data_IF_173777733623
#
_entry.id   IF_173777733623
#
_cell.length_a   1.000
_cell.length_b   1.000
_cell.length_c   1.000
_cell.angle_alpha   90.00
_cell.angle_beta   90.00
_cell.angle_gamma   90.00
#
_symmetry.space_group_name_H-M   'P 1'
#
loop_
_entity.id
_entity.type
_entity.pdbx_description
1 polymer ?
#
# COMPACT_ATOMS: atom_id res chain seq x y z
N UNK A 1 -13.98 21.90 17.91
CA UNK A 1 -13.66 20.57 18.41
C UNK A 1 -13.42 19.89 17.75
N UNK A 2 -11.92 19.48 17.85
CA UNK A 2 -11.14 18.58 16.39
C UNK A 2 -11.66 17.21 17.27
N UNK A 3 -12.31 15.95 16.66
CA UNK A 3 -12.64 14.85 17.00
C UNK A 3 -11.70 14.11 16.46
N UNK A 4 -10.73 13.76 17.43
CA UNK A 4 -9.55 12.52 17.40
C UNK A 4 -10.33 11.38 16.90
N UNK A 5 -10.48 11.11 15.27
CA UNK A 5 -11.32 10.01 15.07
C UNK A 5 -10.07 8.52 15.31
N UNK A 6 -10.52 7.42 15.53
CA UNK A 6 -9.55 6.41 15.92
C UNK A 6 -10.34 5.15 14.92
N UNK A 7 -9.45 4.81 13.49
CA UNK A 7 -9.66 4.39 12.87
C UNK A 7 -9.37 2.95 13.35
N UNK A 8 -8.07 2.76 13.52
CA UNK A 8 -7.33 1.58 13.91
C UNK A 8 -7.00 1.65 15.35
N UNK A 9 -7.66 0.94 16.28
CA UNK A 9 -7.49 1.04 18.09
C UNK A 9 -6.50 0.07 17.95
N UNK A 10 -5.39 0.43 18.66
CA UNK A 10 -4.18 0.11 18.93
C UNK A 10 -4.16 -1.43 19.68
N UNK A 11 -5.36 -1.84 20.24
CA UNK A 11 -5.12 -2.80 21.60
C UNK A 11 -5.90 -4.15 20.50
N UNK A 12 -6.41 -3.08 19.32
CA UNK A 12 -6.52 -4.50 17.72
C UNK A 12 -5.31 -4.93 16.34
N UNK A 13 -4.20 -4.06 16.88
CA UNK A 13 -3.20 -4.16 15.90
C UNK A 13 -1.88 -5.53 16.14
N UNK A 14 -2.00 -6.25 15.42
CA UNK A 14 -1.32 -7.52 15.71
C UNK A 14 0.29 -7.07 15.16
N UNK A 15 1.05 -6.51 16.22
CA UNK A 15 2.16 -6.42 15.72
C UNK A 15 3.60 -6.94 14.91
N UNK A 16 2.89 -8.88 14.98
CA UNK A 16 3.83 -9.74 14.39
C UNK A 16 3.05 -10.41 13.40
N UNK A 17 3.71 -11.15 12.60
CA UNK A 17 3.01 -12.04 11.17
C UNK A 17 1.83 -12.97 12.21
N UNK A 18 0.34 -12.41 11.46
CA UNK A 18 -0.50 -13.78 12.08
C UNK A 18 -0.44 -15.13 11.35
N UNK A 19 0.40 -15.00 10.15
CA UNK A 19 0.29 -16.80 9.31
C UNK A 19 2.20 -16.32 8.94
N UNK A 20 2.61 -17.67 9.28
CA UNK A 20 4.27 -17.69 8.77
C UNK A 20 4.18 -17.45 6.92
N UNK A 21 4.49 -16.18 7.06
CA UNK A 21 4.70 -15.74 5.61
C UNK A 21 6.12 -16.25 4.97
N UNK A 22 6.32 -17.12 4.04
CA UNK A 22 7.84 -17.44 2.93
C UNK A 22 7.81 -15.81 2.45
N UNK A 23 9.22 -15.72 1.41
CA UNK A 23 9.62 -14.84 1.02
C UNK A 23 8.76 -14.91 -0.17
N UNK A 24 7.99 -13.39 -0.78
CA UNK A 24 7.21 -13.28 -1.75
C UNK A 24 8.16 -12.64 -3.05
N UNK A 25 7.30 -12.41 -3.68
CA UNK A 25 8.01 -12.28 -5.47
C UNK A 25 9.07 -10.72 -4.95
N UNK A 26 10.02 -10.57 -5.44
CA UNK A 26 10.87 -9.15 -5.97
C UNK A 26 9.65 -8.24 -6.35
N UNK A 27 10.36 -7.36 -7.15
CA UNK A 27 9.55 -6.22 -7.64
C UNK A 27 10.70 -6.26 -8.74
N UNK A 28 9.96 -6.46 -10.26
CA UNK A 28 11.07 -5.82 -11.36
C UNK A 28 10.88 -4.36 -11.14
N UNK A 29 12.37 -3.89 -11.51
CA UNK A 29 13.11 -2.53 -12.02
C UNK A 29 12.46 -1.67 -13.30
N UNK A 30 11.67 -1.49 -13.53
CA UNK A 30 11.46 -1.21 -15.38
C UNK A 30 11.38 0.30 -15.73
N UNK A 31 13.06 0.84 -15.01
CA UNK A 31 13.23 2.22 -15.26
C UNK A 31 13.03 3.46 -14.17
N UNK A 32 14.46 3.56 -13.45
CA UNK A 32 14.05 4.53 -12.18
C UNK A 32 12.88 4.05 -11.38
N UNK A 33 12.67 2.74 -11.16
CA UNK A 33 11.74 2.58 -9.99
C UNK A 33 12.14 1.74 -8.54
N UNK A 34 13.16 1.84 -8.86
CA UNK A 34 14.01 1.51 -7.44
C UNK A 34 13.49 2.49 -5.85
N UNK A 35 12.97 3.78 -5.92
CA UNK A 35 12.61 3.92 -4.76
C UNK A 35 11.41 3.95 -4.66
N UNK A 36 10.20 3.46 -5.31
CA UNK A 36 9.26 3.20 -5.32
C UNK A 36 9.25 1.58 -4.64
N UNK A 37 10.12 0.61 -5.77
CA UNK A 37 10.33 -0.71 -5.31
C UNK A 37 10.78 -1.21 -3.73
N UNK A 38 11.25 -0.06 -3.35
CA UNK A 38 12.12 -0.03 -2.02
C UNK A 38 10.82 -0.26 -0.90
N UNK A 39 10.01 1.11 -1.04
CA UNK A 39 9.07 1.78 -0.24
C UNK A 39 7.60 0.22 -0.42
N UNK A 40 7.25 0.26 -1.27
CA UNK A 40 6.46 -1.01 -1.46
C UNK A 40 7.37 -2.20 -0.87
N UNK A 41 8.41 -2.36 -0.80
CA UNK A 41 8.57 -3.73 -0.35
C UNK A 41 8.79 -3.65 1.76
N UNK A 42 8.78 -2.75 1.91
CA UNK A 42 8.88 -2.21 3.08
C UNK A 42 7.60 -1.99 3.92
N UNK A 43 6.61 -1.70 2.96
CA UNK A 43 5.34 -1.65 3.26
C UNK A 43 4.90 -3.00 3.40
N UNK A 44 5.01 -3.85 2.56
CA UNK A 44 4.78 -5.34 2.18
C UNK A 44 5.04 -5.92 3.50
N UNK A 45 5.85 -5.89 4.00
CA UNK A 45 6.75 -6.23 5.04
C UNK A 45 6.44 -5.80 6.47
N UNK A 46 5.71 -4.94 6.39
CA UNK A 46 5.28 -4.31 7.71
C UNK A 46 4.44 -5.78 8.30
N UNK A 47 4.41 -6.47 9.67
CA UNK A 47 3.51 -7.19 9.75
C UNK A 47 1.90 -6.33 10.27
N UNK A 48 1.88 -5.74 11.00
CA UNK A 48 0.42 -5.11 11.40
C UNK A 48 -0.16 -4.50 9.92
N UNK A 49 0.36 -4.06 9.03
CA UNK A 49 -0.16 -3.35 7.61
C UNK A 49 -0.66 -4.64 6.61
N UNK A 50 0.18 -5.63 6.90
CA UNK A 50 0.42 -6.61 5.84
C UNK A 50 -1.30 -7.73 6.51
N UNK A 51 -0.82 -7.81 7.68
CA UNK A 51 -1.99 -8.76 8.31
C UNK A 51 -3.71 -8.19 7.89
N UNK A 52 -3.81 -6.70 7.63
CA UNK A 52 -4.58 -5.90 7.92
C UNK A 52 -5.13 -6.19 5.91
N UNK A 53 -4.09 -5.66 5.06
CA UNK A 53 -3.78 -5.63 3.61
C UNK A 53 -4.65 -6.97 3.24
N UNK A 54 -4.10 -8.57 3.80
CA UNK A 54 -4.53 -9.65 3.75
C UNK A 54 -6.01 -10.26 3.72
N UNK A 55 -6.09 -9.23 4.91
CA UNK A 55 -7.45 -10.20 5.47
C UNK A 55 -8.73 -9.01 4.49
N UNK A 56 -8.29 -8.31 3.51
CA UNK A 56 -9.18 -7.60 2.64
C UNK A 56 -10.39 -7.23 3.26
N UNK A 57 -10.60 -6.59 4.42
CA UNK A 57 -11.41 -5.43 4.75
C UNK A 57 -11.90 -4.42 4.22
N UNK A 58 -11.00 -3.84 3.65
CA UNK A 58 -11.46 -2.82 2.83
C UNK A 58 -11.69 -2.68 2.02
N UNK A 59 -11.08 -3.63 0.91
CA UNK A 59 -11.57 -3.67 -0.27
C UNK A 59 -13.49 -4.14 -0.23
N UNK A 60 -13.77 -4.94 0.39
CA UNK A 60 -14.85 -5.57 0.85
C UNK A 60 -15.65 -4.24 1.17
N UNK A 61 -15.33 -3.26 1.64
CA UNK A 61 -16.14 -2.19 2.48
C UNK A 61 -15.94 -0.91 1.81
N UNK A 62 -14.73 -0.63 0.15
CA UNK A 62 -14.78 0.75 -0.03
C UNK A 62 -15.61 0.84 -1.19
N UNK A 63 -16.62 2.15 -1.40
CA UNK A 63 -17.57 2.31 -2.30
C UNK A 63 -16.82 3.66 -2.88
N UNK A 64 -15.42 4.08 -2.78
CA UNK A 64 -14.37 4.80 -3.98
C UNK A 64 -14.62 4.66 -5.15
N UNK A 65 -15.27 5.53 -6.32
CA UNK A 65 -14.97 5.49 -7.54
C UNK A 65 -13.58 5.99 -8.02
N UNK A 66 -13.04 4.99 -8.79
CA UNK A 66 -11.60 5.55 -9.38
C UNK A 66 -10.65 5.06 -8.53
N UNK A 67 -9.77 5.78 -7.83
CA UNK A 67 -8.02 5.94 -7.24
C UNK A 67 -8.60 5.51 -5.57
N UNK A 68 -8.33 4.10 -5.36
CA UNK A 68 -8.29 3.83 -4.22
C UNK A 68 -7.35 3.67 -3.57
N UNK A 69 -5.75 4.05 -2.87
CA UNK A 69 -4.50 3.82 -2.63
C UNK A 69 -4.51 2.65 -1.45
N UNK A 70 -5.74 2.31 -0.51
CA UNK A 70 -5.89 0.98 0.10
C UNK A 70 -6.07 -0.27 -0.67
N UNK A 71 -7.06 0.16 -1.67
CA UNK A 71 -7.24 -0.94 -2.40
C UNK A 71 -6.50 -1.43 -3.40
N UNK A 72 -5.59 -0.12 -4.14
CA UNK A 72 -4.36 -0.61 -4.57
C UNK A 72 -3.47 -1.33 -3.71
N UNK A 73 -3.22 -0.79 -2.16
CA UNK A 73 -1.77 -1.83 -1.84
C UNK A 73 -2.31 -3.23 -1.27
N UNK A 74 -4.09 -2.99 -0.89
CA UNK A 74 -4.25 -4.68 -0.65
C UNK A 74 -4.07 -5.62 -1.91
N UNK A 75 -4.40 -4.88 -2.69
CA UNK A 75 -4.11 -5.89 -4.20
C UNK A 75 -2.69 -6.48 -4.50
N UNK A 76 -2.17 -5.29 -4.03
CA UNK A 76 -0.26 -5.28 -3.80
C UNK A 76 0.25 -6.13 -3.21
N UNK A 77 -0.13 -6.19 -1.90
CA UNK A 77 0.51 -7.35 -0.88
C UNK A 77 -0.06 -8.81 -1.09
N UNK A 78 -1.14 -8.74 -1.62
CA UNK A 78 -1.55 -10.27 -1.49
C UNK A 78 -1.30 -10.75 -3.12
N UNK A 79 -0.76 -10.08 -3.80
CA UNK A 79 0.05 -10.27 -5.34
C UNK A 79 1.01 -10.82 -5.17
N UNK A 80 1.97 -10.30 -3.86
CA UNK A 80 3.67 -10.05 -3.80
C UNK A 80 3.70 -11.45 -2.82
N UNK A 81 2.69 -11.97 -1.85
CA UNK A 81 2.55 -12.85 -0.53
C UNK A 81 2.64 -14.01 -1.65
N UNK A 82 1.44 -14.22 -2.62
CA UNK A 82 1.13 -15.24 -2.72
C UNK A 82 1.64 -15.57 -4.15
N UNK A 83 2.66 -14.91 -4.95
CA UNK A 83 3.11 -14.92 -6.37
C UNK A 83 3.94 -16.18 -6.41
N UNK A 84 3.90 -17.05 -6.94
CA UNK A 84 5.19 -17.98 -7.23
C UNK A 84 6.31 -17.58 -8.60
N UNK A 85 6.13 -16.24 -8.68
CA UNK A 85 7.15 -16.04 -9.94
C UNK A 85 8.35 -15.12 -8.87
N UNK A 86 9.39 -15.68 -9.12
CA UNK A 86 10.51 -14.49 -9.08
C UNK A 86 10.13 -13.54 -8.37
N UNK A 87 10.24 -12.46 -9.54
CA UNK A 87 9.48 -10.92 -9.40
C UNK A 87 8.42 -11.05 -10.07
N UNK A 88 7.58 -9.29 -9.71
CA UNK A 88 6.17 -9.14 -10.89
C UNK A 88 6.27 -7.80 -11.17
N UNK A 89 5.83 -6.46 -11.47
CA UNK A 89 5.48 -5.29 -11.84
C UNK A 89 4.58 -4.58 -10.90
N UNK A 90 4.74 -4.04 -10.12
CA UNK A 90 3.64 -3.41 -9.62
C UNK A 90 2.74 -1.99 -10.75
N UNK A 91 2.32 -2.60 -11.52
CA UNK A 91 1.40 -2.14 -12.41
C UNK A 91 0.38 -1.14 -11.78
N UNK A 92 -0.15 -1.41 -10.92
CA UNK A 92 -1.08 -0.60 -10.75
C UNK A 92 -0.51 0.86 -9.85
N UNK A 93 0.50 0.58 -8.81
CA UNK A 93 1.06 1.35 -8.64
C UNK A 93 1.81 2.41 -9.89
N UNK A 94 2.09 1.63 -10.50
CA UNK A 94 2.94 2.85 -11.90
C UNK A 94 1.89 3.46 -12.00
N UNK A 95 0.76 3.03 -12.14
CA UNK A 95 -0.61 3.75 -13.33
C UNK A 95 -1.33 4.74 -12.57
N UNK A 96 -0.92 4.50 -10.90
CA UNK A 96 -1.44 5.58 -10.16
C UNK A 96 -0.28 6.41 -9.87
N UNK A 97 0.76 6.95 -9.95
CA UNK A 97 1.95 7.68 -9.36
C UNK A 97 1.55 8.72 -9.16
N UNK A 98 0.39 9.46 -10.35
CA UNK A 98 0.05 11.27 -10.21
C UNK A 98 -0.95 10.91 -9.26
N UNK A 99 -1.49 9.85 -8.65
CA UNK A 99 -2.44 10.31 -8.02
C UNK A 99 -2.05 10.10 -6.30
N UNK A 100 -0.69 9.73 -6.75
CA UNK A 100 -0.20 9.40 -5.50
C UNK A 100 0.45 10.36 -4.99
N UNK A 101 1.12 11.23 -5.81
CA UNK A 101 1.88 12.82 -6.05
C UNK A 101 1.81 13.27 -7.12
N UNK A 102 1.34 14.00 -7.32
CA UNK A 102 0.79 14.83 -8.99
C UNK A 102 2.45 14.97 -9.65
N UNK A 103 3.24 15.54 -9.03
CA UNK A 103 5.12 15.39 -8.86
C UNK A 103 5.11 14.28 -9.83
N UNK A 104 4.89 12.99 -9.55
CA UNK A 104 5.55 11.67 -9.79
C UNK A 104 5.40 11.77 -10.93
N UNK A 105 6.34 11.46 -11.50
CA UNK A 105 7.11 10.93 -13.41
C UNK A 105 6.82 9.24 -13.52
N UNK A 106 6.90 8.89 -14.51
CA UNK A 106 7.21 7.41 -15.20
C UNK A 106 8.23 7.79 -15.16
N UNK A 107 9.44 6.97 -14.90
CA UNK A 107 10.70 7.01 -15.54
C UNK A 107 11.55 7.66 -14.88
N UNK A 108 11.19 9.09 -14.02
CA UNK A 108 12.20 9.79 -13.04
C UNK A 108 12.40 8.66 -11.94
N UNK A 109 13.60 9.17 -11.29
CA UNK A 109 14.03 8.96 -10.26
C UNK A 109 13.79 9.82 -9.21
N UNK A 110 13.11 9.23 -7.79
CA UNK A 110 12.44 10.30 -7.20
C UNK A 110 12.94 9.93 -5.84
N UNK A 111 12.84 10.89 -5.05
CA UNK A 111 12.81 10.47 -3.29
C UNK A 111 12.12 9.20 -2.49
N UNK A 112 13.05 8.40 -2.27
CA UNK A 112 11.90 7.34 -1.41
C UNK A 112 11.17 7.82 -0.33
N UNK A 113 11.31 8.57 0.45
CA UNK A 113 11.22 9.07 1.75
C UNK A 113 9.45 10.20 1.21
N UNK A 114 9.88 10.83 0.42
CA UNK A 114 8.67 11.56 -0.10
C UNK A 114 7.37 10.78 -0.68
N UNK A 115 7.79 9.69 -1.61
CA UNK A 115 6.99 8.49 -2.43
C UNK A 115 6.57 7.39 -1.32
N UNK A 116 7.21 7.85 -0.14
CA UNK A 116 6.34 6.80 1.02
C UNK A 116 5.55 7.79 2.03
N UNK A 117 5.78 8.96 2.31
CA UNK A 117 5.19 10.12 2.53
C UNK A 117 3.76 10.20 1.77
N UNK A 118 3.84 10.22 0.42
CA UNK A 118 2.59 10.69 -0.38
C UNK A 118 1.84 9.04 -0.21
N UNK A 119 2.29 7.95 0.28
CA UNK A 119 1.94 6.70 -0.27
C UNK A 119 0.90 6.39 1.09
N UNK A 120 1.29 6.83 2.18
CA UNK A 120 0.90 6.87 3.41
C UNK A 120 0.01 7.87 3.60
N UNK A 121 -0.01 8.93 3.13
CA UNK A 121 -0.94 10.30 3.44
C UNK A 121 -2.29 9.67 2.34
N UNK A 122 -1.94 9.36 1.19
CA UNK A 122 -2.88 8.47 0.40
C UNK A 122 -4.13 7.45 0.76
N UNK A 123 -3.28 6.89 1.62
CA UNK A 123 -3.78 5.22 2.17
C UNK A 123 -4.56 5.61 3.23
N UNK A 124 -4.32 6.77 4.45
CA UNK A 124 -5.11 7.20 5.42
C UNK A 124 -6.22 8.51 4.41
N UNK A 125 -6.06 8.87 3.52
CA UNK A 125 -7.28 9.04 2.54
C UNK A 125 -8.25 8.44 2.47
N UNK A 126 -7.72 7.72 1.92
CA UNK A 126 -8.90 6.35 1.82
C UNK A 126 -9.70 5.49 2.84
N UNK A 127 -8.99 5.82 3.89
CA UNK A 127 -9.55 5.26 5.08
C UNK A 127 -10.79 6.02 5.62
N UNK A 128 -10.45 7.27 5.71
CA UNK A 128 -11.27 8.79 6.24
C UNK A 128 -12.66 8.77 5.27
N UNK A 129 -12.60 8.37 3.96
CA UNK A 129 -13.27 8.65 2.76
C UNK A 129 -14.06 7.42 3.54
N UNK A 130 -13.84 6.56 3.52
CA UNK A 130 -14.80 5.08 3.83
C UNK A 130 -15.28 5.54 5.46
N UNK A 131 -14.93 6.04 6.14
CA UNK A 131 -15.61 6.74 7.74
C UNK A 131 -16.70 7.59 7.88
N UNK A 132 -16.60 8.00 6.64
CA UNK A 132 -17.42 9.67 6.64
C UNK A 132 -19.10 9.09 6.18
N UNK A 133 -19.40 7.55 6.78
CA UNK A 133 -20.92 7.51 7.01
C UNK A 133 -21.74 7.76 7.94
#
# INVERSE_FOLDING_TARGET
SWSKQILFPAEKICMVWQQRQSAGAGLCNAGNTCFLNAVLQCLTYTPPLANYLLSREHSQACQQQGFCMMCIMEAHVNKVLHSRASAILPLAVLKALRCIGEHFERGREEDAHDFLSCTVNAMQRACLSASSE
#
